data_IF_983696201701
#
_entry.id   IF_983696201701
#
_cell.length_a   1.000
_cell.length_b   1.000
_cell.length_c   1.000
_cell.angle_alpha   90.00
_cell.angle_beta   90.00
_cell.angle_gamma   90.00
#
_symmetry.space_group_name_H-M   'P 1'
#
loop_
_entity.id
_entity.type
_entity.pdbx_description
1 polymer ?
#
# COMPACT_ATOMS: atom_id res chain seq x y z
N UNK A 1 18.58 -18.84 -9.31
CA UNK A 1 17.46 -17.80 -7.88
C UNK A 1 18.99 -17.53 -7.18
N UNK A 2 18.11 -16.13 -7.07
CA UNK A 2 19.46 -15.82 -6.23
C UNK A 2 19.23 -15.95 -4.40
N UNK A 3 19.95 -16.66 -3.96
CA UNK A 3 20.60 -17.54 -2.97
C UNK A 3 20.79 -16.83 -1.86
N UNK A 4 22.04 -15.28 -2.12
CA UNK A 4 22.86 -14.92 -1.07
C UNK A 4 22.60 -13.38 -1.78
N UNK A 5 22.77 -12.37 -1.02
CA UNK A 5 23.01 -11.33 -1.13
C UNK A 5 23.90 -10.28 0.27
N UNK A 6 24.41 -9.28 -0.90
CA UNK A 6 25.77 -8.51 -0.12
C UNK A 6 25.00 -7.62 0.37
N UNK A 7 25.36 -7.07 1.51
CA UNK A 7 25.07 -6.10 2.16
C UNK A 7 25.82 -5.00 2.80
N UNK A 8 26.04 -4.10 1.98
CA UNK A 8 26.76 -3.04 2.58
C UNK A 8 26.23 -1.70 3.14
N UNK A 9 26.79 -1.26 4.35
CA UNK A 9 26.26 0.29 5.02
C UNK A 9 27.52 0.83 5.73
N UNK A 10 27.59 2.11 5.43
CA UNK A 10 28.39 3.10 6.42
C UNK A 10 27.53 3.95 7.15
N UNK A 11 28.71 4.53 7.74
CA UNK A 11 28.03 5.31 8.70
C UNK A 11 29.16 6.52 8.26
N UNK A 12 27.73 7.84 8.00
CA UNK A 12 28.41 9.07 7.80
C UNK A 12 29.37 9.82 8.59
N UNK A 13 29.36 9.53 9.95
CA UNK A 13 29.77 10.07 10.75
C UNK A 13 30.94 9.60 11.57
N UNK A 14 31.58 8.47 10.97
CA UNK A 14 32.42 7.42 11.37
C UNK A 14 32.22 6.41 12.56
N UNK A 15 31.20 6.54 12.76
CA UNK A 15 30.10 5.31 13.47
C UNK A 15 30.62 3.99 13.29
N UNK A 16 30.02 3.26 13.90
CA UNK A 16 30.37 1.60 13.78
C UNK A 16 29.01 1.04 12.81
N UNK A 17 28.74 -0.03 12.05
CA UNK A 17 27.44 -0.82 11.69
C UNK A 17 28.21 -1.84 11.59
N UNK A 18 26.95 -2.76 12.54
CA UNK A 18 26.32 -3.96 12.48
C UNK A 18 25.84 -4.41 11.60
N UNK A 19 25.64 -5.54 11.34
CA UNK A 19 24.62 -6.31 10.29
C UNK A 19 24.23 -7.80 11.00
N UNK A 20 23.20 -7.96 10.75
CA UNK A 20 22.95 -9.17 11.60
C UNK A 20 21.68 -9.81 11.32
N UNK A 21 21.47 -10.70 10.82
CA UNK A 21 20.40 -11.76 9.83
C UNK A 21 21.29 -12.30 8.61
N UNK A 22 20.41 -13.56 8.21
CA UNK A 22 21.11 -14.12 6.82
C UNK A 22 20.77 -14.11 5.52
N UNK A 23 22.34 -13.83 5.39
CA UNK A 23 22.43 -12.88 4.13
C UNK A 23 22.98 -14.07 2.76
N UNK A 24 23.17 -15.06 3.44
CA UNK A 24 24.40 -16.05 2.21
C UNK A 24 24.01 -17.29 2.14
N UNK A 25 22.04 -17.53 2.52
CA UNK A 25 21.11 -18.64 2.75
C UNK A 25 19.95 -18.05 2.99
N UNK A 26 19.57 -17.33 1.74
CA UNK A 26 18.48 -16.91 1.99
C UNK A 26 16.87 -18.26 1.80
N UNK A 27 16.29 -18.52 3.39
CA UNK A 27 15.09 -19.00 2.66
C UNK A 27 14.26 -18.37 1.28
N UNK A 28 12.97 -19.13 0.60
CA UNK A 28 12.73 -18.70 -0.03
C UNK A 28 11.37 -18.22 0.75
N UNK A 29 10.44 -17.24 0.35
CA UNK A 29 9.76 -16.14 1.24
C UNK A 29 11.02 -15.34 1.94
N UNK A 30 10.35 -14.60 2.99
CA UNK A 30 10.96 -13.30 3.53
C UNK A 30 12.12 -14.00 4.42
N UNK A 31 13.36 -13.21 4.48
CA UNK A 31 14.43 -13.04 4.96
C UNK A 31 14.92 -11.67 5.89
N UNK A 32 14.69 -12.01 6.78
CA UNK A 32 14.30 -10.44 7.89
C UNK A 32 16.39 -9.87 7.85
N UNK A 33 17.07 -8.96 7.80
CA UNK A 33 17.83 -8.69 8.31
C UNK A 33 18.05 -7.27 8.54
N UNK A 34 19.18 -6.84 9.81
CA UNK A 34 18.54 -5.98 10.67
C UNK A 34 20.57 -5.31 10.97
N UNK A 35 20.00 -3.96 10.34
CA UNK A 35 21.34 -3.34 10.34
C UNK A 35 21.15 -1.64 11.73
N UNK A 36 22.29 -1.97 12.18
CA UNK A 36 22.32 -1.19 13.30
C UNK A 36 23.41 -0.32 13.07
N UNK A 37 23.02 0.98 13.07
CA UNK A 37 24.33 2.37 13.16
C UNK A 37 24.74 2.85 14.51
N UNK A 38 25.71 2.65 14.84
CA UNK A 38 26.20 3.42 16.15
C UNK A 38 27.14 4.79 16.22
N UNK A 39 26.04 5.56 16.62
CA UNK A 39 27.35 6.70 16.42
C UNK A 39 28.08 6.97 17.65
N UNK A 40 29.38 7.85 17.60
CA UNK A 40 29.97 8.05 18.49
C UNK A 40 30.03 8.31 19.92
N UNK A 41 28.54 9.38 19.94
CA UNK A 41 28.05 9.50 21.08
C UNK A 41 26.76 8.41 21.78
N UNK A 42 27.45 7.19 21.34
CA UNK A 42 26.85 5.78 22.12
C UNK A 42 25.27 5.98 21.41
N UNK A 43 24.86 6.78 20.77
CA UNK A 43 23.26 6.79 20.07
C UNK A 43 22.90 5.25 18.76
N UNK A 44 21.75 4.66 19.13
CA UNK A 44 22.13 3.85 17.88
C UNK A 44 20.74 3.64 17.20
N UNK A 45 20.88 3.76 15.97
CA UNK A 45 19.66 3.41 15.22
C UNK A 45 19.67 1.87 14.04
N UNK A 46 18.83 1.44 14.42
CA UNK A 46 17.98 -0.15 13.67
C UNK A 46 17.82 0.30 12.57
N UNK A 47 18.12 -0.31 11.07
CA UNK A 47 16.97 -0.57 10.11
C UNK A 47 16.41 -1.93 9.71
N UNK A 48 15.42 -2.57 9.54
CA UNK A 48 14.91 -3.57 8.97
C UNK A 48 14.96 -3.98 7.61
N UNK A 49 15.66 -4.75 7.06
CA UNK A 49 15.21 -5.21 5.96
C UNK A 49 14.43 -6.16 5.44
N UNK A 50 13.75 -6.61 4.68
CA UNK A 50 13.34 -7.39 4.29
C UNK A 50 13.53 -8.07 3.25
N UNK A 51 13.97 -9.09 2.79
CA UNK A 51 14.36 -9.58 1.35
C UNK A 51 13.60 -11.13 1.46
N UNK A 52 12.84 -10.35 0.25
CA UNK A 52 11.70 -11.44 -0.15
C UNK A 52 12.43 -12.68 -1.62
N UNK A 53 12.67 -13.67 -1.23
CA UNK A 53 13.07 -14.92 -2.37
C UNK A 53 12.04 -15.50 -2.99
N UNK A 54 12.09 -15.64 -4.37
CA UNK A 54 11.02 -16.16 -5.16
C UNK A 54 11.33 -17.18 -5.03
N UNK A 55 10.46 -18.82 -5.38
CA UNK A 55 10.93 -19.66 -5.48
C UNK A 55 11.31 -20.03 -6.92
N UNK A 56 12.45 -20.79 -7.09
CA UNK A 56 13.12 -21.02 -8.39
C UNK A 56 11.68 -21.27 -9.09
N UNK A 57 12.14 -21.01 -10.72
CA UNK A 57 10.81 -21.85 -11.51
C UNK A 57 11.37 -23.02 -11.71
N UNK A 58 10.06 -23.65 -11.75
CA UNK A 58 10.74 -25.27 -11.95
C UNK A 58 10.47 -25.37 -13.11
N UNK A 59 11.15 -26.66 -13.90
CA UNK A 59 11.66 -27.03 -15.38
C UNK A 59 10.30 -27.45 -15.82
N UNK A 60 9.50 -27.39 -16.89
CA UNK A 60 8.60 -28.19 -17.72
C UNK A 60 8.70 -29.47 -17.03
N UNK A 61 7.60 -30.28 -16.26
CA UNK A 61 7.76 -31.60 -16.01
C UNK A 61 7.47 -32.52 -17.53
N UNK A 62 8.63 -33.16 -17.53
CA UNK A 62 8.80 -34.46 -18.39
C UNK A 62 7.31 -35.57 -17.93
N UNK A 63 6.47 -35.89 -18.63
CA UNK A 63 5.18 -36.26 -18.34
C UNK A 63 5.09 -37.49 -17.44
N UNK A 64 4.85 -37.53 -15.97
CA UNK A 64 4.07 -38.85 -15.49
C UNK A 64 4.13 -38.45 -14.17
N UNK A 65 3.05 -38.93 -13.46
CA UNK A 65 1.55 -39.04 -13.64
C UNK A 65 1.15 -37.73 -12.62
N UNK A 66 -0.08 -37.90 -12.91
CA UNK A 66 -1.28 -36.98 -12.20
C UNK A 66 -1.32 -37.54 -10.64
N UNK A 67 -1.12 -35.92 -10.31
CA UNK A 67 -1.12 -35.58 -8.69
C UNK A 67 -2.14 -33.89 -9.20
N UNK A 68 -3.49 -33.89 -8.29
CA UNK A 68 -4.79 -32.87 -8.51
C UNK A 68 -3.26 -31.63 -9.23
N UNK A 69 -3.92 -30.58 -9.64
CA UNK A 69 -3.00 -29.19 -9.61
C UNK A 69 -3.03 -28.60 -8.57
N UNK A 70 -2.25 -27.86 -8.42
CA UNK A 70 -1.44 -27.20 -7.31
C UNK A 70 -2.39 -26.05 -7.81
N UNK A 71 -3.59 -25.43 -7.06
CA UNK A 71 -4.18 -23.76 -7.83
C UNK A 71 -2.93 -22.76 -7.66
N UNK A 72 -3.39 -22.44 -8.78
CA UNK A 72 -2.50 -20.65 -8.67
C UNK A 72 -2.91 -20.07 -7.38
N UNK A 73 -1.83 -19.39 -7.09
CA UNK A 73 -2.18 -18.38 -6.10
C UNK A 73 -3.43 -17.65 -6.03
N UNK A 74 -4.30 -17.69 -4.77
CA UNK A 74 -5.61 -17.80 -4.37
C UNK A 74 -5.92 -15.82 -5.06
N UNK A 75 -5.97 -15.69 -6.27
CA UNK A 75 -6.64 -14.34 -6.53
C UNK A 75 -7.60 -14.17 -6.60
N UNK A 76 -7.77 -12.67 -5.33
CA UNK A 76 -8.87 -12.23 -4.32
C UNK A 76 -9.68 -11.50 -5.49
N UNK A 77 -10.62 -11.98 -6.02
CA UNK A 77 -11.46 -11.15 -6.86
C UNK A 77 -12.33 -9.92 -5.42
N UNK A 78 -12.26 -8.46 -5.93
CA UNK A 78 -12.88 -7.83 -5.60
C UNK A 78 -14.11 -6.96 -6.03
N UNK A 79 -15.09 -6.71 -6.17
CA UNK A 79 -15.90 -5.61 -6.62
C UNK A 79 -16.07 -4.20 -6.25
N UNK A 80 -15.72 -3.59 -7.10
CA UNK A 80 -16.05 -1.80 -6.50
C UNK A 80 -16.59 -0.93 -7.95
N UNK A 81 -17.50 -0.47 -6.99
CA UNK A 81 -18.27 0.10 -8.08
C UNK A 81 -18.71 -0.45 -9.54
N UNK A 82 -18.80 -2.11 -9.33
CA UNK A 82 -19.50 -2.75 -10.56
C UNK A 82 -18.21 -3.16 -11.25
N UNK A 83 -17.06 -2.83 -11.01
CA UNK A 83 -15.38 -3.57 -11.47
C UNK A 83 -14.96 -4.30 -10.91
N UNK A 84 -14.39 -5.36 -11.93
CA UNK A 84 -13.65 -6.68 -10.88
C UNK A 84 -12.16 -6.20 -10.78
N UNK A 85 -11.54 -6.07 -9.39
CA UNK A 85 -10.28 -6.58 -9.29
C UNK A 85 -9.89 -7.29 -8.98
N UNK A 86 -8.12 -7.86 -8.65
CA UNK A 86 -7.78 -9.06 -7.72
C UNK A 86 -6.75 -8.23 -7.15
N UNK A 87 -6.81 -8.88 -5.90
CA UNK A 87 -5.92 -8.59 -4.51
C UNK A 87 -4.42 -8.98 -5.10
N UNK A 88 -3.25 -8.02 -5.26
CA UNK A 88 -2.00 -8.43 -5.44
C UNK A 88 -1.23 -8.28 -4.59
N UNK A 89 -0.23 -9.37 -3.98
CA UNK A 89 0.82 -9.17 -2.98
C UNK A 89 2.17 -9.03 -4.10
N UNK A 90 1.98 -8.84 -5.93
CA UNK A 90 2.88 -8.44 -6.35
C UNK A 90 2.60 -6.70 -6.96
N UNK A 91 3.29 -6.19 -6.41
CA UNK A 91 3.80 -4.99 -6.25
C UNK A 91 4.96 -4.34 -6.52
N UNK A 92 5.47 -3.02 -7.32
CA UNK A 92 6.89 -2.25 -7.44
C UNK A 92 6.62 -1.84 -5.78
N UNK A 93 7.84 -2.02 -4.82
CA UNK A 93 8.19 -1.31 -3.65
C UNK A 93 8.39 0.03 -3.73
N UNK A 94 8.51 0.92 -4.60
CA UNK A 94 9.04 2.30 -5.04
C UNK A 94 7.62 3.39 -5.22
N UNK A 95 6.54 2.54 -5.64
CA UNK A 95 5.21 3.44 -5.49
C UNK A 95 4.29 2.66 -4.39
N UNK A 96 4.49 2.40 -3.34
CA UNK A 96 4.03 2.01 -2.38
C UNK A 96 4.28 3.27 -1.04
N UNK A 97 3.17 4.43 -1.16
CA UNK A 97 3.02 6.01 -0.20
C UNK A 97 4.10 6.12 0.30
N UNK A 98 4.65 7.35 0.34
CA UNK A 98 5.45 7.71 1.70
C UNK A 98 4.52 7.59 3.21
N UNK A 99 5.62 7.10 4.29
CA UNK A 99 5.15 6.73 5.72
C UNK A 99 4.45 5.22 5.80
N UNK A 100 4.47 4.32 4.64
CA UNK A 100 3.64 3.29 4.44
C UNK A 100 4.95 2.39 4.99
N UNK A 101 4.59 1.41 5.59
CA UNK A 101 5.20 0.28 5.85
C UNK A 101 5.11 -1.32 5.24
N UNK A 102 6.00 -1.60 4.17
CA UNK A 102 5.38 -2.97 3.68
C UNK A 102 5.20 -4.31 5.02
N UNK A 103 4.20 -4.81 4.73
CA UNK A 103 4.22 -5.74 5.73
C UNK A 103 3.03 -7.28 5.69
N UNK A 104 3.24 -8.45 6.02
CA UNK A 104 2.24 -9.28 5.77
C UNK A 104 1.03 -9.27 6.68
N UNK A 105 -0.04 -9.19 5.63
CA UNK A 105 -1.26 -9.01 6.46
C UNK A 105 -2.47 -10.45 5.59
N UNK A 106 -3.44 -10.30 6.19
CA UNK A 106 -4.55 -11.37 6.05
C UNK A 106 -5.59 -10.84 5.25
N UNK A 107 -5.94 -11.35 4.12
CA UNK A 107 -7.57 -11.25 3.49
C UNK A 107 -7.58 -12.55 3.15
N UNK A 108 -9.30 -12.30 3.59
CA UNK A 108 -10.28 -13.64 3.66
C UNK A 108 -9.91 -15.14 4.45
N UNK A 109 -8.73 -15.12 5.40
CA UNK A 109 -8.07 -16.16 5.71
C UNK A 109 -6.97 -16.51 5.36
N UNK A 110 -6.17 -15.70 4.42
CA UNK A 110 -4.89 -16.10 3.42
C UNK A 110 -4.42 -14.60 3.28
N UNK A 111 -2.53 -15.15 3.60
CA UNK A 111 -1.68 -14.12 3.85
C UNK A 111 -1.86 -13.36 2.28
N UNK A 112 -1.99 -12.07 2.69
CA UNK A 112 -1.43 -10.83 1.26
C UNK A 112 -0.21 -9.85 1.75
N UNK A 113 0.34 -9.45 1.06
CA UNK A 113 1.50 -8.18 1.36
C UNK A 113 0.39 -6.88 1.18
N UNK A 114 0.55 -6.37 2.39
CA UNK A 114 -0.33 -4.69 2.86
C UNK A 114 0.96 -4.04 2.99
N UNK A 115 0.40 -2.86 2.83
CA UNK A 115 1.50 -1.79 3.09
C UNK A 115 0.58 -0.91 4.44
N UNK A 116 1.32 -0.66 5.50
CA UNK A 116 0.80 -0.18 6.83
C UNK A 116 1.03 1.11 7.18
N UNK A 117 0.58 2.34 7.17
CA UNK A 117 0.83 4.11 7.55
C UNK A 117 0.52 3.87 9.14
N UNK A 118 1.53 4.12 9.87
CA UNK A 118 1.41 4.46 11.05
C UNK A 118 1.05 5.68 11.65
N UNK A 119 1.51 6.80 10.90
CA UNK A 119 1.11 7.62 11.38
C UNK A 119 -0.46 8.22 10.72
N UNK A 120 -1.09 7.37 9.48
CA UNK A 120 -3.27 7.14 9.28
C UNK A 120 -3.57 6.27 9.87
N UNK A 121 -2.96 5.05 10.23
CA UNK A 121 -3.41 4.16 10.42
C UNK A 121 -4.31 3.04 9.58
N UNK A 122 -4.12 3.37 8.35
CA UNK A 122 -4.52 3.00 7.29
C UNK A 122 -3.89 1.60 6.79
N UNK A 123 -4.49 0.71 6.40
CA UNK A 123 -4.09 -0.93 5.65
C UNK A 123 -4.13 -0.68 4.21
N UNK A 124 -3.02 -1.19 3.49
CA UNK A 124 -3.21 -0.68 1.94
C UNK A 124 -3.10 -2.20 1.45
N UNK A 125 -3.67 -2.23 0.11
CA UNK A 125 -3.41 -3.41 -0.30
C UNK A 125 -3.39 -3.04 -1.82
N UNK A 126 -2.86 -3.96 -2.37
CA UNK A 126 -2.72 -3.34 -4.32
C UNK A 126 -4.13 -3.84 -5.15
N UNK A 127 -4.65 -3.55 -5.66
CA UNK A 127 -5.39 -3.78 -6.50
C UNK A 127 -5.54 -3.51 -7.80
N UNK A 128 -5.01 -4.79 -8.61
CA UNK A 128 -4.90 -4.95 -10.05
C UNK A 128 -6.43 -5.22 -11.22
N UNK A 129 -6.63 -3.93 -11.83
CA UNK A 129 -7.91 -4.39 -12.88
C UNK A 129 -7.70 -5.27 -13.93
N UNK A 130 -8.99 -5.38 -14.56
CA UNK A 130 -8.79 -6.68 -15.91
C UNK A 130 -7.74 -6.27 -16.81
N UNK A 131 -7.42 -4.90 -17.46
CA UNK A 131 -6.62 -4.48 -17.87
C UNK A 131 -5.23 -4.49 -17.31
N UNK A 132 -4.75 -5.12 -15.84
CA UNK A 132 -3.50 -4.89 -15.71
C UNK A 132 -2.99 -4.07 -14.70
N UNK A 133 -3.82 -2.44 -14.67
CA UNK A 133 -3.51 -1.64 -14.00
C UNK A 133 -3.74 -1.41 -12.55
N UNK A 134 -2.64 -1.30 -11.93
CA UNK A 134 -2.53 -1.54 -10.44
C UNK A 134 -2.48 -0.73 -9.39
N UNK A 135 -3.48 -0.37 -8.61
CA UNK A 135 -3.33 0.78 -7.35
C UNK A 135 -3.68 0.42 -6.09
N UNK A 136 -2.96 1.26 -5.38
CA UNK A 136 -2.97 0.82 -3.77
C UNK A 136 -4.68 1.44 -3.38
N UNK A 137 -5.55 0.92 -2.44
CA UNK A 137 -6.39 0.75 -1.91
C UNK A 137 -6.53 1.21 -0.21
N UNK A 138 -7.21 1.87 0.62
CA UNK A 138 -7.46 1.54 1.76
C UNK A 138 -8.28 0.46 2.04
N UNK A 139 -7.65 -0.50 2.99
CA UNK A 139 -8.95 -1.75 3.23
C UNK A 139 -9.44 -1.42 4.74
N UNK A 140 -10.25 -1.17 4.82
CA UNK A 140 -11.37 -1.18 6.32
C UNK A 140 -11.86 -2.21 7.31
N UNK A 141 -11.37 -3.61 6.92
CA UNK A 141 -11.96 -4.70 6.92
C UNK A 141 -12.99 -5.00 6.81
N UNK A 142 -13.87 -3.95 5.86
CA UNK A 142 -14.87 -4.32 4.95
C UNK A 142 -15.07 -4.08 3.24
N UNK A 143 -14.83 -2.70 3.12
CA UNK A 143 -14.42 -2.15 2.02
C UNK A 143 -13.01 -2.09 1.42
N UNK A 144 -12.72 -1.64 0.55
CA UNK A 144 -12.11 -0.94 -0.48
C UNK A 144 -11.97 0.34 -1.09
N UNK A 145 -11.04 1.10 -0.62
CA UNK A 145 -11.91 3.08 -1.52
C UNK A 145 -9.80 3.55 -1.77
N UNK A 146 -10.14 3.86 -2.88
CA UNK A 146 -8.82 4.32 -3.73
C UNK A 146 -7.94 5.06 -2.62
N UNK A 147 -6.60 5.02 -2.92
CA UNK A 147 -5.83 5.86 -2.03
C UNK A 147 -5.56 7.05 -2.83
N UNK A 148 -6.13 8.07 -2.15
CA UNK A 148 -6.17 9.28 -2.66
C UNK A 148 -6.02 10.44 -2.17
N UNK A 149 -5.09 10.97 -2.43
CA UNK A 149 -4.44 11.99 -1.20
C UNK A 149 -4.50 13.77 -2.10
N UNK A 150 -5.16 14.26 -1.11
CA UNK A 150 -5.15 16.08 -1.67
C UNK A 150 -4.38 16.79 -0.93
N UNK A 151 -3.76 17.94 -1.04
CA UNK A 151 -2.96 18.52 0.24
C UNK A 151 -3.01 19.97 -0.32
N UNK A 152 -2.87 21.17 0.63
CA UNK A 152 -2.53 22.20 0.22
C UNK A 152 -1.43 22.74 1.56
N UNK A 153 -1.34 23.75 1.54
CA UNK A 153 -0.38 24.85 2.36
C UNK A 153 -0.52 24.23 4.33
N UNK A 154 -1.61 24.14 4.45
CA UNK A 154 -1.88 23.83 5.91
C UNK A 154 -2.41 22.61 6.17
N UNK A 155 -3.13 22.00 4.91
CA UNK A 155 -3.38 20.67 5.67
C UNK A 155 -3.64 19.27 4.49
N UNK A 156 -3.65 18.22 4.79
CA UNK A 156 -3.44 17.10 3.94
C UNK A 156 -5.08 16.25 4.60
N UNK A 157 -5.37 15.93 2.92
CA UNK A 157 -6.66 14.75 3.29
C UNK A 157 -6.87 13.85 2.15
N UNK A 158 -6.95 12.68 3.16
CA UNK A 158 -7.04 11.24 2.72
C UNK A 158 -8.78 10.89 1.97
N UNK A 159 -8.94 11.28 0.66
CA UNK A 159 -10.05 11.21 0.12
C UNK A 159 -11.01 9.84 0.07
N UNK A 160 -12.02 10.14 0.63
CA UNK A 160 -12.85 8.43 0.49
C UNK A 160 -14.48 9.12 -0.63
N UNK A 161 -14.71 8.40 -0.91
CA UNK A 161 -16.31 8.28 -1.45
C UNK A 161 -17.21 8.29 -0.25
N UNK A 162 -18.77 8.47 -0.92
CA UNK A 162 -20.02 8.46 -0.01
C UNK A 162 -20.27 7.04 1.08
N UNK A 163 -19.76 6.20 0.12
CA UNK A 163 -19.85 4.89 1.28
C UNK A 163 -18.66 4.77 2.26
N UNK A 164 -18.29 5.68 2.33
CA UNK A 164 -17.35 6.00 4.22
C UNK A 164 -17.86 6.93 4.85
N UNK A 165 -18.66 7.33 4.44
CA UNK A 165 -19.52 8.79 5.20
C UNK A 165 -20.77 8.03 5.81
N UNK A 166 -20.63 8.39 7.34
CA UNK A 166 -21.48 8.33 8.42
C UNK A 166 -22.52 9.24 8.19
N UNK A 167 -22.68 10.41 6.97
CA UNK A 167 -23.52 11.37 6.80
C UNK A 167 -23.96 11.36 5.47
N UNK A 168 -25.31 11.19 4.36
CA UNK A 168 -24.95 11.70 3.62
C UNK A 168 -25.18 12.78 3.26
N UNK A 169 -24.84 13.32 1.72
CA UNK A 169 -25.19 14.42 1.06
C UNK A 169 -26.16 14.38 0.31
N UNK A 170 -26.51 15.46 0.37
CA UNK A 170 -27.79 15.71 -0.84
C UNK A 170 -27.62 15.52 -2.22
N UNK A 171 -27.66 14.93 -3.26
CA UNK A 171 -27.68 14.93 -4.62
C UNK A 171 -26.82 13.71 -5.06
N UNK A 172 -26.22 13.83 -6.01
CA UNK A 172 -25.77 12.26 -6.81
C UNK A 172 -24.24 12.30 -7.09
N UNK A 173 -23.29 11.84 -6.20
CA UNK A 173 -21.61 11.59 -6.37
C UNK A 173 -21.80 11.25 -7.48
N UNK A 174 -20.72 12.00 -7.84
CA UNK A 174 -19.90 12.01 -9.30
C UNK A 174 -18.35 11.68 -9.60
N UNK A 175 -17.60 11.79 -10.42
CA UNK A 175 -16.23 12.06 -10.75
C UNK A 175 -16.00 13.44 -11.29
N UNK A 176 -15.45 13.86 -10.06
CA UNK A 176 -15.18 15.68 -10.10
C UNK A 176 -13.87 15.52 -9.86
N UNK A 177 -12.80 16.63 -10.28
CA UNK A 177 -11.41 16.87 -10.28
C UNK A 177 -11.39 18.53 -9.28
N UNK A 178 -10.27 17.86 -8.55
CA UNK A 178 -9.95 19.15 -7.51
C UNK A 178 -8.15 19.01 -8.28
N UNK A 179 -7.83 20.15 -8.89
CA UNK A 179 -6.80 20.40 -9.41
C UNK A 179 -6.37 19.01 -10.40
N UNK A 180 -5.39 18.70 -10.06
CA UNK A 180 -5.34 17.30 -11.30
C UNK A 180 -5.64 16.01 -10.39
N UNK A 181 -6.02 15.95 -9.48
CA UNK A 181 -6.73 14.79 -8.71
C UNK A 181 -8.14 14.61 -9.13
N UNK A 182 -8.47 13.39 -9.46
CA UNK A 182 -9.89 12.21 -9.86
C UNK A 182 -10.57 11.97 -8.68
N UNK A 183 -11.42 12.74 -8.33
CA UNK A 183 -11.99 12.02 -6.61
C UNK A 183 -13.62 11.66 -6.73
N UNK A 184 -13.90 11.19 -5.92
CA UNK A 184 -15.55 11.48 -5.84
C UNK A 184 -16.18 12.22 -5.49
N UNK A 185 -17.17 13.44 -5.64
CA UNK A 185 -17.64 14.46 -5.07
C UNK A 185 -18.87 14.64 -5.19
N UNK A 186 -19.99 15.76 -4.93
CA UNK A 186 -21.02 16.41 -4.84
C UNK A 186 -20.68 17.80 -5.36
N UNK A 187 -21.29 18.49 -5.96
CA UNK A 187 -21.00 19.37 -7.15
C UNK A 187 -22.23 20.08 -6.25
N UNK A 188 -22.03 21.65 -6.21
CA UNK A 188 -23.56 22.26 -5.99
C UNK A 188 -23.12 23.88 -6.06
N UNK A 189 -22.75 24.50 -7.49
CA UNK A 189 -22.52 25.73 -7.96
C UNK A 189 -20.94 25.45 -7.69
N UNK A 190 -20.24 26.52 -7.29
CA UNK A 190 -18.54 26.75 -7.69
C UNK A 190 -17.72 25.80 -6.19
N UNK A 191 -18.94 25.19 -5.77
CA UNK A 191 -18.32 24.07 -4.21
C UNK A 191 -17.69 22.72 -4.87
N UNK A 192 -17.21 21.94 -4.64
CA UNK A 192 -17.03 20.66 -4.79
C UNK A 192 -16.87 20.25 -3.38
N UNK A 193 -17.71 19.21 -2.87
CA UNK A 193 -18.06 18.52 -1.21
C UNK A 193 -17.72 17.24 -1.24
N UNK A 194 -16.38 16.95 -0.61
CA UNK A 194 -16.05 15.60 -0.87
C UNK A 194 -15.69 14.68 0.73
N UNK A 195 -15.81 13.82 0.79
CA UNK A 195 -15.26 13.11 2.15
C UNK A 195 -14.14 12.59 2.33
N UNK A 196 -13.61 13.17 3.33
CA UNK A 196 -12.13 12.61 3.86
C UNK A 196 -11.94 12.70 4.91
N UNK A 197 -10.60 11.89 5.41
CA UNK A 197 -10.01 12.32 6.81
C UNK A 197 -8.80 13.27 6.56
N UNK A 198 -8.65 13.84 7.33
CA UNK A 198 -7.99 15.29 7.79
C UNK A 198 -6.25 14.60 8.49
N UNK A 199 -5.38 15.72 8.34
CA UNK A 199 -4.10 15.10 9.00
C UNK A 199 -4.11 14.86 10.58
N UNK A 200 -5.55 15.32 11.22
CA UNK A 200 -5.97 14.80 12.79
C UNK A 200 -6.53 13.68 13.04
N UNK A 201 -6.42 12.92 11.81
CA UNK A 201 -7.29 11.49 11.72
C UNK A 201 -8.76 11.52 11.85
N UNK A 202 -9.42 12.96 11.65
CA UNK A 202 -10.82 13.54 11.97
C UNK A 202 -11.28 13.14 10.38
N UNK A 203 -12.47 12.21 10.05
CA UNK A 203 -13.46 12.30 9.21
C UNK A 203 -14.23 13.58 9.31
N UNK A 204 -14.41 14.08 8.22
CA UNK A 204 -15.87 15.07 7.72
C UNK A 204 -15.85 15.42 6.40
N UNK A 205 -17.15 15.83 5.54
CA UNK A 205 -17.17 16.65 4.56
C UNK A 205 -16.29 17.78 4.57
N UNK A 206 -15.32 18.07 3.44
CA UNK A 206 -14.96 19.32 3.14
C UNK A 206 -15.62 19.91 2.29
N UNK A 207 -15.64 21.27 1.53
CA UNK A 207 -15.36 22.19 0.36
C UNK A 207 -14.23 22.33 -0.40
N UNK A 208 -14.21 22.24 -1.62
CA UNK A 208 -13.16 22.93 -2.42
C UNK A 208 -14.02 23.81 -3.41
N UNK A 209 -13.77 25.08 -3.58
CA UNK A 209 -14.25 26.28 -3.94
C UNK A 209 -13.65 26.39 -5.24
N UNK A 210 -13.98 26.24 -6.73
CA UNK A 210 -13.32 25.70 -8.04
C UNK A 210 -12.75 27.38 -8.44
N UNK A 211 -13.71 28.64 -8.24
CA UNK A 211 -12.99 29.79 -8.44
C UNK A 211 -12.05 30.41 -7.74
N UNK A 212 -11.72 30.13 -6.28
CA UNK A 212 -10.72 30.62 -5.73
C UNK A 212 -9.09 29.29 -5.20
N UNK A 213 -9.84 28.06 -5.99
CA UNK A 213 -8.60 26.95 -5.87
C UNK A 213 -8.37 26.74 -4.47
N UNK A 214 -9.59 26.77 -3.21
CA UNK A 214 -9.05 26.32 -1.76
C UNK A 214 -10.05 25.80 -1.40
#
# INVERSE_FOLDING_TARGET
SVTSVNIAATSSQGGRVEIAGNTNNLAVGNNYVTITSHAPNGKAMKYNLNIFRLEPPTDPPTEAPTDPPTEPPASFKVTIDGKEYNVSSEFDAGKVPDGFEIELGSYNGKDVITATGSATGFTLMYLVDSEGNGNFYVYDGKNFYPYIVISNSENTYYVFDSRKADTSMAGEEKDVKIKDTAIKGYVDGEYIYFYAMNSNKKYSWYSYDTVEGT
#
